data_IF_790977797389
#
_entry.id   IF_790977797389
#
_cell.length_a   1.000
_cell.length_b   1.000
_cell.length_c   1.000
_cell.angle_alpha   90.00
_cell.angle_beta   90.00
_cell.angle_gamma   90.00
#
_symmetry.space_group_name_H-M   'P 1'
#
loop_
_entity.id
_entity.type
_entity.pdbx_description
1 polymer ?
#
# COMPACT_ATOMS: atom_id res chain seq x y z
N UNK A 1 23.80 10.82 -18.96
CA UNK A 1 25.14 10.38 -18.29
C UNK A 1 25.64 8.82 -18.92
N UNK A 2 26.85 8.58 -19.39
CA UNK A 2 27.43 6.99 -20.11
C UNK A 2 28.26 6.98 -18.82
N UNK A 3 28.35 5.56 -18.43
CA UNK A 3 29.26 5.25 -17.17
C UNK A 3 29.71 3.87 -17.75
N UNK A 4 30.87 3.45 -17.35
CA UNK A 4 31.65 2.29 -17.95
C UNK A 4 31.87 1.86 -16.14
N UNK A 5 31.17 0.74 -15.82
CA UNK A 5 31.63 -0.09 -15.06
C UNK A 5 32.34 -1.00 -15.41
N UNK A 6 33.62 -1.16 -14.78
CA UNK A 6 34.63 -2.76 -15.03
C UNK A 6 34.89 -3.26 -13.86
N UNK A 7 34.13 -4.40 -13.93
CA UNK A 7 34.37 -5.30 -12.73
C UNK A 7 35.47 -6.81 -13.92
N UNK A 8 36.30 -6.86 -13.06
CA UNK A 8 37.44 -7.94 -13.55
C UNK A 8 36.88 -9.01 -15.00
N UNK A 9 35.56 -9.29 -15.18
CA UNK A 9 35.19 -9.56 -16.09
C UNK A 9 34.67 -9.39 -17.50
N UNK A 10 33.96 -8.46 -17.25
CA UNK A 10 33.10 -7.58 -18.39
C UNK A 10 33.44 -5.93 -17.95
N UNK A 11 33.01 -5.43 -19.15
CA UNK A 11 32.30 -3.75 -19.17
C UNK A 11 31.37 -3.65 -19.78
N UNK A 12 30.36 -3.10 -19.04
CA UNK A 12 29.18 -2.51 -19.12
C UNK A 12 29.03 -1.39 -19.31
N UNK A 13 27.83 -1.02 -20.39
CA UNK A 13 27.45 0.54 -20.20
C UNK A 13 26.15 0.68 -19.72
N UNK A 14 26.15 1.39 -18.85
CA UNK A 14 25.20 2.18 -18.09
C UNK A 14 24.35 3.56 -18.75
N UNK A 15 23.30 3.38 -19.44
CA UNK A 15 23.20 4.76 -19.94
C UNK A 15 21.40 4.59 -18.99
N UNK A 16 22.54 6.38 -18.62
CA UNK A 16 21.06 6.56 -17.49
C UNK A 16 20.66 7.91 -18.30
N UNK A 17 19.88 8.79 -18.19
CA UNK A 17 19.48 10.40 -18.23
C UNK A 17 19.47 10.95 -17.13
N UNK A 18 20.49 11.54 -16.60
CA UNK A 18 20.33 12.43 -15.37
C UNK A 18 19.48 14.06 -15.53
N UNK A 19 18.70 13.75 -14.62
CA UNK A 19 17.89 15.26 -14.89
C UNK A 19 18.53 16.28 -14.82
N UNK A 20 18.50 17.36 -15.72
CA UNK A 20 19.27 19.10 -15.90
C UNK A 20 19.37 19.52 -14.49
N UNK A 21 18.79 18.98 -13.99
CA UNK A 21 18.77 19.96 -12.44
C UNK A 21 18.82 19.16 -11.42
N UNK A 22 19.60 18.70 -10.84
CA UNK A 22 20.01 18.29 -9.38
C UNK A 22 20.58 18.87 -8.63
N UNK A 23 20.13 19.61 -7.57
CA UNK A 23 20.52 20.88 -6.71
C UNK A 23 21.32 20.47 -5.39
N UNK A 24 21.27 18.92 -4.84
CA UNK A 24 22.35 18.94 -3.98
C UNK A 24 23.20 17.31 -3.93
N UNK A 25 23.98 17.40 -3.37
CA UNK A 25 24.90 16.26 -3.54
C UNK A 25 23.93 14.76 -3.21
N UNK A 26 22.85 15.45 -2.34
CA UNK A 26 21.42 14.02 -1.76
C UNK A 26 20.91 13.53 -3.35
N UNK A 27 20.82 14.87 -3.46
CA UNK A 27 19.77 13.99 -5.43
C UNK A 27 20.99 13.47 -5.92
N UNK A 28 21.84 14.12 -5.99
CA UNK A 28 23.24 13.31 -6.82
C UNK A 28 22.95 11.84 -6.74
N UNK A 29 23.43 11.54 -5.51
CA UNK A 29 23.62 10.18 -4.88
C UNK A 29 22.59 9.20 -4.82
N UNK A 30 21.25 10.18 -4.33
CA UNK A 30 19.69 9.25 -4.95
C UNK A 30 19.50 8.47 -5.98
N UNK A 31 20.11 8.90 -7.50
CA UNK A 31 19.50 9.52 -8.75
C UNK A 31 21.08 8.28 -8.79
N UNK A 32 22.53 8.44 -8.66
CA UNK A 32 23.41 7.44 -9.01
C UNK A 32 23.36 5.97 -8.30
N UNK A 33 22.67 6.35 -7.17
CA UNK A 33 22.54 4.87 -6.83
C UNK A 33 21.40 3.89 -7.13
N UNK A 34 20.12 4.20 -7.29
CA UNK A 34 18.94 4.21 -8.65
C UNK A 34 18.99 3.49 -9.79
N UNK A 35 19.54 4.57 -10.27
CA UNK A 35 20.47 3.65 -11.73
C UNK A 35 21.32 2.65 -11.54
N UNK A 36 22.27 2.52 -10.55
CA UNK A 36 22.99 1.69 -10.29
C UNK A 36 22.61 0.00 -9.47
N UNK A 37 21.49 0.44 -9.15
CA UNK A 37 20.73 -0.47 -8.11
C UNK A 37 20.66 -1.98 -8.61
N UNK A 38 20.54 -2.54 -9.82
CA UNK A 38 21.51 -3.57 -10.55
C UNK A 38 22.63 -4.28 -10.35
N UNK A 39 23.38 -3.39 -10.43
CA UNK A 39 25.06 -3.46 -10.05
C UNK A 39 25.25 -3.43 -8.43
N UNK A 40 24.36 -3.49 -7.72
CA UNK A 40 24.76 -2.89 -6.12
C UNK A 40 25.96 -4.16 -5.85
N UNK A 41 25.33 -5.28 -6.44
CA UNK A 41 26.65 -6.56 -5.47
C UNK A 41 27.87 -6.86 -6.24
N UNK A 42 28.29 -6.10 -7.28
CA UNK A 42 29.58 -5.55 -7.96
C UNK A 42 29.91 -4.28 -7.48
N UNK A 43 29.64 -3.61 -6.21
CA UNK A 43 30.13 -2.66 -6.03
C UNK A 43 30.64 -2.47 -4.40
N UNK A 44 30.48 -4.17 -3.80
CA UNK A 44 30.75 -4.55 -2.88
C UNK A 44 32.27 -4.27 -1.95
N UNK A 45 32.69 -3.34 -1.04
CA UNK A 45 31.90 -2.63 0.23
C UNK A 45 31.56 -1.10 -0.57
N UNK A 46 30.01 -0.95 -0.17
CA UNK A 46 29.38 -0.27 -0.56
C UNK A 46 29.64 1.45 -0.31
N UNK A 47 29.99 2.28 -1.13
CA UNK A 47 30.62 3.27 -0.84
C UNK A 47 29.41 4.25 -0.15
N UNK A 48 29.76 5.16 0.74
CA UNK A 48 29.14 5.88 1.76
C UNK A 48 27.96 6.97 0.95
N UNK A 49 28.16 7.49 -0.22
CA UNK A 49 27.34 7.99 -1.06
C UNK A 49 25.99 6.96 -1.73
N UNK A 50 27.00 5.68 -2.11
CA UNK A 50 25.79 4.67 -2.27
C UNK A 50 24.56 4.17 -1.45
N UNK A 51 25.14 4.08 -0.01
CA UNK A 51 23.85 3.99 1.21
C UNK A 51 23.46 5.08 1.34
N UNK A 52 23.89 6.54 1.15
CA UNK A 52 23.20 7.24 1.56
C UNK A 52 22.35 8.07 0.10
N UNK A 53 22.40 7.57 -0.62
CA UNK A 53 21.28 7.67 -1.81
C UNK A 53 20.45 6.65 -1.90
N UNK A 54 20.56 5.47 -1.31
CA UNK A 54 19.50 4.58 -1.68
C UNK A 54 18.23 4.83 -0.49
N UNK A 55 19.25 5.41 0.52
CA UNK A 55 17.98 6.17 1.97
C UNK A 55 17.09 7.16 1.47
N UNK A 56 17.38 7.86 -0.06
CA UNK A 56 16.96 8.90 -0.43
C UNK A 56 15.94 8.50 -1.63
N UNK A 57 16.28 7.74 -2.36
CA UNK A 57 15.28 7.04 -3.30
C UNK A 57 13.79 7.39 -3.59
N UNK A 58 13.05 8.16 -2.46
CA UNK A 58 12.06 8.40 -2.71
C UNK A 58 11.80 10.26 -3.30
N UNK A 59 13.40 10.49 -3.22
CA UNK A 59 13.59 12.24 -4.29
C UNK A 59 13.70 11.84 -5.91
N UNK A 60 13.76 10.12 -6.10
CA UNK A 60 14.29 9.63 -7.25
C UNK A 60 12.98 9.59 -7.89
N UNK A 61 11.63 8.65 -7.39
CA UNK A 61 10.75 8.19 -7.28
C UNK A 61 9.56 9.73 -7.39
N UNK A 62 10.13 10.60 -6.54
CA UNK A 62 8.73 11.99 -6.47
C UNK A 62 9.31 12.58 -7.66
N UNK A 63 10.54 12.62 -8.47
CA UNK A 63 10.53 13.09 -9.85
C UNK A 63 10.68 12.13 -11.10
N UNK A 64 10.44 11.05 -10.72
CA UNK A 64 10.40 9.89 -12.16
C UNK A 64 8.85 9.80 -12.52
N UNK A 65 7.69 9.98 -11.24
CA UNK A 65 6.44 9.73 -11.27
C UNK A 65 6.11 10.33 -10.24
N UNK A 66 6.10 11.64 -10.12
CA UNK A 66 5.22 12.51 -8.95
C UNK A 66 3.73 12.23 -8.93
N UNK A 67 2.47 12.09 -9.91
CA UNK A 67 1.58 11.54 -9.73
C UNK A 67 1.90 10.01 -8.75
N UNK A 68 2.28 9.13 -8.82
CA UNK A 68 2.32 7.63 -8.35
C UNK A 68 2.94 7.97 -6.79
N UNK A 69 4.27 9.00 -6.63
CA UNK A 69 4.44 9.41 -5.59
C UNK A 69 3.95 9.49 -4.57
N UNK A 70 2.93 10.88 -4.95
CA UNK A 70 1.85 11.54 -4.04
C UNK A 70 0.81 10.71 -3.73
N UNK A 71 0.27 9.46 -5.15
CA UNK A 71 -0.67 8.47 -4.66
C UNK A 71 -0.27 7.56 -3.36
N UNK A 72 0.97 7.19 -3.89
CA UNK A 72 1.71 6.26 -2.75
C UNK A 72 1.95 6.77 -1.10
N UNK A 73 2.11 7.60 -1.21
CA UNK A 73 2.10 8.27 -0.12
C UNK A 73 0.97 8.88 1.04
N UNK A 74 -0.16 9.36 -0.42
CA UNK A 74 -1.39 9.48 0.38
C UNK A 74 -2.02 8.07 0.88
N UNK A 75 -1.68 6.99 0.20
CA UNK A 75 -1.72 5.58 0.63
C UNK A 75 -1.24 5.28 1.92
N UNK A 76 0.00 5.99 1.80
CA UNK A 76 0.77 5.40 3.56
C UNK A 76 0.09 5.93 4.76
N UNK A 77 -0.65 7.33 4.15
CA UNK A 77 -0.93 8.09 5.44
C UNK A 77 -2.94 7.95 5.09
N UNK A 78 -3.56 6.88 4.43
CA UNK A 78 -4.83 6.68 4.60
C UNK A 78 -4.95 5.41 5.64
N UNK A 79 -6.32 6.08 6.45
CA UNK A 79 -6.94 4.67 7.03
C UNK A 79 -7.09 3.48 6.59
N UNK A 80 -6.31 2.88 7.54
CA UNK A 80 -5.90 1.45 7.44
C UNK A 80 -5.89 0.42 8.35
N UNK A 81 -6.24 -0.57 8.66
CA UNK A 81 -6.00 -1.39 9.62
C UNK A 81 -6.05 -3.18 9.08
N UNK A 82 -4.86 -3.87 10.10
CA UNK A 82 -4.67 -4.84 9.25
C UNK A 82 -5.12 -6.01 10.27
N UNK A 83 -5.72 -7.36 9.91
CA UNK A 83 -6.34 -8.48 10.64
C UNK A 83 -5.74 -9.76 10.34
N UNK A 84 -5.03 -10.59 11.12
CA UNK A 84 -4.48 -11.68 11.15
C UNK A 84 -5.05 -12.72 10.60
N UNK A 85 -4.85 -13.61 9.27
CA UNK A 85 -5.61 -14.26 8.59
C UNK A 85 -6.02 -15.11 9.19
N UNK A 86 -6.03 -15.74 10.40
CA UNK A 86 -6.89 -16.49 11.66
C UNK A 86 -8.27 -16.00 11.63
N UNK A 87 -7.93 -14.85 12.04
CA UNK A 87 -9.78 -13.91 12.36
C UNK A 87 -10.43 -13.43 11.19
N UNK A 88 -9.11 -13.17 10.16
CA UNK A 88 -10.33 -12.58 8.71
C UNK A 88 -10.75 -13.81 7.94
N UNK A 89 -9.98 -14.76 8.20
CA UNK A 89 -11.02 -15.92 7.84
C UNK A 89 -12.53 -16.46 8.35
N UNK A 90 -12.74 -16.39 9.96
CA UNK A 90 -14.16 -16.67 10.25
C UNK A 90 -15.14 -15.43 9.87
N UNK A 91 -13.92 -13.95 9.81
CA UNK A 91 -15.08 -12.88 9.39
C UNK A 91 -15.41 -12.86 8.57
N UNK A 92 -14.54 -13.34 7.23
CA UNK A 92 -15.47 -13.50 5.34
C UNK A 92 -16.13 -14.28 5.55
N UNK A 93 -15.83 -15.54 6.15
CA UNK A 93 -16.95 -16.37 5.94
C UNK A 93 -18.81 -16.23 6.48
N UNK A 94 -18.50 -15.22 7.57
CA UNK A 94 -19.89 -14.84 8.17
C UNK A 94 -20.29 -13.82 7.29
N UNK A 95 -19.47 -12.56 6.82
CA UNK A 95 -19.46 -11.75 6.06
C UNK A 95 -20.25 -12.39 4.31
N UNK A 96 -19.89 -13.36 3.82
CA UNK A 96 -19.75 -13.89 2.93
C UNK A 96 -21.62 -14.24 2.68
N UNK A 97 -21.77 -14.96 3.96
CA UNK A 97 -23.08 -15.59 4.38
C UNK A 97 -24.17 -14.39 4.21
N UNK A 98 -23.66 -13.28 4.74
CA UNK A 98 -24.66 -12.17 5.29
C UNK A 98 -24.88 -11.44 3.49
N UNK A 99 -24.10 -11.60 3.20
CA UNK A 99 -24.20 -10.64 1.61
C UNK A 99 -25.36 -11.84 0.78
N UNK A 100 -25.05 -13.00 0.73
CA UNK A 100 -26.17 -13.59 0.72
C UNK A 100 -27.80 -13.81 0.80
N UNK A 101 -28.03 -13.07 2.00
CA UNK A 101 -29.35 -12.91 2.38
C UNK A 101 -29.64 -11.45 2.01
N UNK A 102 -28.87 -10.88 1.54
CA UNK A 102 -29.29 -9.52 1.62
C UNK A 102 -30.23 -9.24 0.37
N UNK A 103 -31.53 -7.70 0.77
CA UNK A 103 -32.67 -8.09 -0.24
C UNK A 103 -32.27 -7.18 -1.50
N UNK A 104 -30.94 -6.42 -1.52
CA UNK A 104 -30.34 -5.80 -2.64
C UNK A 104 -28.97 -4.61 -2.16
N UNK A 105 -28.87 -3.77 -3.08
CA UNK A 105 -27.43 -2.42 -2.61
C UNK A 105 -27.89 -2.29 -0.95
N UNK A 106 -26.35 -2.39 0.03
CA UNK A 106 -27.20 -2.09 1.33
C UNK A 106 -25.55 -1.75 1.96
N UNK A 107 -25.95 -0.95 2.85
CA UNK A 107 -24.92 -0.33 3.32
C UNK A 107 -24.51 -0.70 4.28
N UNK A 108 -22.91 -0.69 4.54
CA UNK A 108 -21.97 -1.20 5.33
C UNK A 108 -21.09 -0.21 6.05
N UNK A 109 -21.18 -0.60 7.46
CA UNK A 109 -20.14 0.80 8.00
C UNK A 109 -19.15 -0.01 8.81
N UNK A 110 -18.00 0.85 8.68
CA UNK A 110 -16.67 0.54 8.64
C UNK A 110 -16.26 1.16 10.10
N UNK A 111 -15.64 0.74 11.52
CA UNK A 111 -14.66 1.81 12.11
C UNK A 111 -13.90 0.92 12.70
N UNK A 112 -12.87 1.84 13.10
CA UNK A 112 -11.56 1.39 14.07
C UNK A 112 -10.78 1.99 14.75
N UNK A 113 -11.00 1.66 16.44
CA UNK A 113 -10.73 2.51 17.25
C UNK A 113 -9.00 2.17 17.35
N UNK A 114 -8.18 1.89 16.59
CA UNK A 114 -6.47 1.11 16.88
C UNK A 114 -6.95 -0.21 17.48
N UNK A 115 -7.66 -0.87 17.72
CA UNK A 115 -7.57 -2.12 18.49
C UNK A 115 -8.56 -3.38 17.96
N UNK A 116 -9.62 -2.36 17.38
CA UNK A 116 -10.99 -3.26 17.05
C UNK A 116 -11.43 -3.10 15.94
N UNK A 117 -11.58 -3.37 14.95
CA UNK A 117 -12.06 -3.15 13.48
C UNK A 117 -14.10 -3.88 14.26
N UNK A 118 -14.50 -2.45 13.92
CA UNK A 118 -15.80 -3.05 14.16
C UNK A 118 -16.58 -2.31 12.54
N UNK A 119 -17.66 -3.94 12.03
CA UNK A 119 -18.33 -3.78 10.53
C UNK A 119 -19.83 -3.92 11.17
N UNK A 120 -20.65 -2.93 10.78
CA UNK A 120 -21.98 -3.03 11.03
C UNK A 120 -22.63 -3.12 9.42
N UNK A 121 -23.55 -4.28 9.46
CA UNK A 121 -24.34 -5.04 8.19
C UNK A 121 -25.63 -5.03 8.65
N UNK A 122 -26.35 -4.19 8.45
CA UNK A 122 -28.11 -4.60 8.67
C UNK A 122 -28.48 -5.12 10.22
N UNK A 123 -27.85 -3.83 11.05
CA UNK A 123 -27.61 -3.62 12.55
C UNK A 123 -26.70 -4.79 13.43
N UNK A 124 -26.24 -5.72 12.64
CA UNK A 124 -25.83 -6.82 13.07
C UNK A 124 -23.90 -5.99 13.21
N UNK A 125 -22.87 -6.24 14.20
CA UNK A 125 -21.66 -5.39 13.99
C UNK A 125 -20.64 -7.17 14.33
N UNK A 126 -20.15 -7.13 13.22
CA UNK A 126 -18.77 -8.34 13.73
C UNK A 126 -17.68 -7.24 13.80
N UNK A 127 -16.94 -7.77 15.21
CA UNK A 127 -15.91 -6.67 15.58
C UNK A 127 -14.74 -8.00 15.36
N UNK A 128 -14.05 -7.57 15.19
CA UNK A 128 -12.28 -7.97 14.89
C UNK A 128 -11.33 -7.42 15.47
N UNK A 129 -9.93 -7.86 16.36
CA UNK A 129 -8.99 -7.86 16.95
C UNK A 129 -8.34 -7.30 15.43
N UNK A 130 -7.88 -6.24 15.16
CA UNK A 130 -7.16 -5.47 14.27
C UNK A 130 -5.51 -4.85 15.00
N UNK A 131 -4.35 -4.33 14.23
CA UNK A 131 -3.69 -3.39 14.54
C UNK A 131 -3.56 -2.87 13.44
N UNK A 132 -3.03 -1.25 13.91
CA UNK A 132 -3.11 -0.07 12.71
C UNK A 132 -3.02 1.19 13.82
N UNK A 133 -3.15 2.39 12.84
CA UNK A 133 -3.62 3.49 13.70
C UNK A 133 -5.16 3.81 13.41
N UNK A 134 -5.89 4.14 14.68
CA UNK A 134 -7.08 4.86 14.85
C UNK A 134 -7.39 5.75 13.88
N UNK A 135 -8.91 5.63 13.25
CA UNK A 135 -9.66 5.84 11.93
C UNK A 135 -10.01 7.07 12.73
N UNK A 136 -10.01 8.03 11.74
CA UNK A 136 -10.55 9.79 11.87
C UNK A 136 -12.13 9.60 11.98
N UNK A 137 -12.58 8.16 11.59
CA UNK A 137 -14.18 8.70 11.17
C UNK A 137 -14.47 7.07 10.99
N UNK A 138 -15.95 7.02 10.77
CA UNK A 138 -16.21 5.73 10.74
C UNK A 138 -16.49 6.00 8.93
N UNK A 139 -16.59 4.68 8.12
CA UNK A 139 -16.49 4.73 6.73
C UNK A 139 -17.55 3.98 6.24
N UNK A 140 -18.50 4.45 5.45
CA UNK A 140 -19.99 3.27 4.56
C UNK A 140 -19.61 3.16 3.42
N UNK A 141 -19.99 1.42 2.74
CA UNK A 141 -19.59 1.22 1.76
C UNK A 141 -21.02 0.51 1.28
N UNK A 142 -20.84 0.87 -0.03
CA UNK A 142 -22.34 -0.33 -0.36
C UNK A 142 -21.82 -1.63 -0.88
N UNK A 143 -22.46 -2.52 -0.23
CA UNK A 143 -22.45 -3.72 -0.93
C UNK A 143 -23.85 -4.62 -1.24
N UNK A 144 -23.46 -5.58 -2.03
CA UNK A 144 -24.85 -6.26 -2.89
C UNK A 144 -24.49 -7.67 -2.31
N UNK A 145 -25.48 -8.51 -2.91
CA UNK A 145 -25.67 -9.93 -3.14
C UNK A 145 -24.46 -10.51 -3.78
N UNK A 146 -24.46 -9.63 -4.80
CA UNK A 146 -23.08 -9.99 -5.33
C UNK A 146 -21.77 -9.75 -5.16
N UNK A 147 -21.62 -9.01 -4.37
CA UNK A 147 -20.49 -8.44 -3.42
C UNK A 147 -19.52 -9.71 -2.78
N UNK A 148 -18.43 -10.08 -3.86
CA UNK A 148 -17.32 -10.87 -3.47
C UNK A 148 -16.06 -10.79 -2.47
N UNK A 149 -16.01 -11.31 -1.36
CA UNK A 149 -14.81 -10.80 -1.14
C UNK A 149 -13.50 -12.41 -1.55
N UNK A 150 -12.42 -11.99 -1.13
CA UNK A 150 -11.19 -12.46 -1.70
C UNK A 150 -11.38 -13.78 -1.07
N UNK A 151 -11.41 -14.86 -2.47
CA UNK A 151 -11.46 -16.76 -1.57
C UNK A 151 -10.51 -16.69 -0.62
N UNK A 152 -9.13 -16.21 -1.20
CA UNK A 152 -8.22 -16.58 -0.10
C UNK A 152 -7.80 -16.02 0.26
N UNK A 153 -6.90 -15.37 1.16
CA UNK A 153 -5.43 -14.27 1.77
C UNK A 153 -4.49 -14.93 1.54
N UNK A 154 -3.56 -14.72 1.13
CA UNK A 154 -2.02 -14.70 0.73
C UNK A 154 -0.92 -14.03 1.37
N UNK A 155 -1.52 -13.12 2.48
CA UNK A 155 -0.56 -12.33 3.25
C UNK A 155 -1.51 -12.87 4.45
N UNK A 156 -0.34 -13.08 5.73
CA UNK A 156 -0.62 -13.30 6.59
C UNK A 156 -1.75 -12.16 7.70
N UNK A 157 -0.86 -10.68 7.11
CA UNK A 157 -1.80 -9.64 7.41
C UNK A 157 -3.00 -9.47 7.03
N UNK A 158 -4.45 -9.61 7.27
CA UNK A 158 -5.17 -8.93 5.66
C UNK A 158 -5.31 -7.63 6.11
N UNK A 159 -5.14 -6.14 4.80
CA UNK A 159 -5.35 -5.38 5.16
C UNK A 159 -6.84 -4.55 4.87
N UNK A 160 -7.38 -3.78 5.33
CA UNK A 160 -9.06 -3.43 5.35
C UNK A 160 -8.28 -1.76 5.44
N UNK A 161 -8.30 -1.05 4.41
CA UNK A 161 -8.04 0.34 4.37
C UNK A 161 -9.69 1.11 3.40
N UNK A 162 -9.09 2.51 3.51
CA UNK A 162 -10.33 3.28 3.03
C UNK A 162 -9.27 4.64 2.11
N UNK A 163 -9.28 4.09 0.98
CA UNK A 163 -8.66 4.91 -0.31
C UNK A 163 -9.42 5.33 -1.66
N UNK A 164 -9.14 6.81 -2.22
CA UNK A 164 -9.41 6.43 -3.19
C UNK A 164 -11.19 6.86 -2.92
N UNK A 165 -11.72 6.60 -2.02
CA UNK A 165 -13.16 6.70 -2.02
C UNK A 165 -13.60 5.51 -1.95
N UNK A 166 -12.95 4.39 -1.38
CA UNK A 166 -13.46 3.26 -1.71
C UNK A 166 -13.02 2.21 -0.20
N UNK A 167 -13.50 1.45 0.40
CA UNK A 167 -13.23 0.02 1.30
C UNK A 167 -12.95 -0.61 0.62
N UNK A 168 -11.65 -1.53 1.21
CA UNK A 168 -10.75 -2.60 0.55
C UNK A 168 -11.00 -3.41 1.60
N UNK A 169 -10.89 -4.28 1.10
CA UNK A 169 -10.96 -5.77 2.33
C UNK A 169 -10.00 -6.45 1.06
N UNK A 170 -8.40 -6.92 1.72
CA UNK A 170 -7.52 -7.29 0.73
C UNK A 170 -7.22 -6.42 -0.18
N UNK A 171 -7.44 -7.16 -1.39
CA UNK A 171 -7.06 -6.80 -3.07
C UNK A 171 -8.79 -6.13 -3.53
N UNK A 172 -9.61 -6.80 -2.84
CA UNK A 172 -11.02 -5.89 -3.05
C UNK A 172 -11.74 -5.29 -2.48
N UNK A 173 -11.90 -4.51 -3.79
CA UNK A 173 -12.78 -3.01 -3.27
C UNK A 173 -14.40 -3.42 -2.99
N UNK A 174 -14.88 -3.28 -2.20
CA UNK A 174 -16.12 -3.64 -1.68
C UNK A 174 -17.50 -2.56 -2.16
N UNK A 175 -16.94 -0.96 -2.49
CA UNK A 175 -17.44 -0.22 -3.04
C UNK A 175 -17.36 1.28 -2.83
N UNK A 176 -17.77 1.89 -3.40
CA UNK A 176 -17.77 3.69 -2.94
C UNK A 176 -17.89 3.86 -1.54
N UNK A 177 -16.94 4.41 -1.41
CA UNK A 177 -16.96 4.97 0.79
C UNK A 177 -16.95 6.89 0.98
N UNK A 178 -18.05 7.27 1.45
CA UNK A 178 -18.20 8.05 2.06
C UNK A 178 -18.12 8.44 3.89
N UNK A 179 -17.35 8.79 4.00
CA UNK A 179 -17.24 8.88 6.19
C UNK A 179 -18.30 9.46 6.27
N UNK A 180 -18.69 8.49 7.57
CA UNK A 180 -20.20 8.88 8.42
C UNK A 180 -19.83 9.63 9.27
N UNK A 181 -21.10 10.27 9.70
CA UNK A 181 -21.32 11.37 10.44
C UNK A 181 -20.77 10.88 12.07
#
# INVERSE_FOLDING_TARGET
MSGVIESRRSWTEIQGEIPPYLGSFVEVAAWVSFALKSYKSDLIPLPGWFVEGERNWDLVYARMDPEGWKRQQAYRDCPKCFIDREYARPLRRNLHEEFSGLPGETEMTFSFDGRVLSIILNERAHDVIASGCDWPSSYQAIVSPETKLPARFQSRMVEVSVFEGYVSFDRVRLGPCEPGN
#
